data_IF_056171607567
#
_entry.id   IF_056171607567
#
_cell.length_a   1.000
_cell.length_b   1.000
_cell.length_c   1.000
_cell.angle_alpha   90.00
_cell.angle_beta   90.00
_cell.angle_gamma   90.00
#
_symmetry.space_group_name_H-M   'P 1'
#
loop_
_entity.id
_entity.type
_entity.pdbx_description
1 polymer ?
#
# COMPACT_ATOMS: atom_id res chain seq x y z
N UNK A 1 -19.29 22.61 -24.31
CA UNK A 1 -18.12 21.66 -23.43
C UNK A 1 -18.89 20.26 -23.97
N UNK A 2 -19.93 20.32 -24.73
CA UNK A 2 -20.54 18.57 -25.28
C UNK A 2 -19.35 18.42 -26.59
N UNK A 3 -18.44 17.46 -26.27
CA UNK A 3 -18.13 16.86 -27.55
C UNK A 3 -16.21 16.47 -27.52
N UNK A 4 -15.48 16.63 -26.05
CA UNK A 4 -14.26 15.44 -25.70
C UNK A 4 -14.52 14.74 -24.87
N UNK A 5 -15.16 14.17 -24.55
CA UNK A 5 -15.85 13.12 -23.93
C UNK A 5 -14.82 12.00 -23.98
N UNK A 6 -14.51 11.39 -25.38
CA UNK A 6 -13.78 10.43 -25.55
C UNK A 6 -11.75 10.95 -25.46
N UNK A 7 -11.65 11.98 -25.35
CA UNK A 7 -10.55 12.41 -25.02
C UNK A 7 -10.14 12.54 -23.56
N UNK A 8 -10.78 13.14 -23.00
CA UNK A 8 -10.96 12.27 -21.41
C UNK A 8 -10.84 11.06 -20.84
N UNK A 9 -11.83 10.47 -21.19
CA UNK A 9 -11.48 9.09 -21.26
C UNK A 9 -11.03 8.08 -21.80
N UNK A 10 -9.76 9.04 -22.96
CA UNK A 10 -8.54 8.12 -23.03
C UNK A 10 -7.23 8.73 -21.81
N UNK A 11 -7.39 10.20 -21.35
CA UNK A 11 -6.84 10.57 -20.42
C UNK A 11 -6.95 9.46 -19.35
N UNK A 12 -7.73 9.22 -19.10
CA UNK A 12 -8.52 8.38 -17.57
C UNK A 12 -7.60 6.71 -18.32
N UNK A 13 -7.85 6.68 -19.26
CA UNK A 13 -7.53 4.79 -19.39
C UNK A 13 -5.86 4.75 -19.29
N UNK A 14 -4.94 6.11 -19.47
CA UNK A 14 -3.62 6.18 -19.99
C UNK A 14 -3.48 6.41 -18.20
N UNK A 15 -4.56 6.28 -17.08
CA UNK A 15 -4.01 6.28 -15.97
C UNK A 15 -4.27 7.58 -15.44
N UNK A 16 -4.34 8.68 -15.61
CA UNK A 16 -4.83 9.71 -15.11
C UNK A 16 -6.18 10.34 -14.72
N UNK A 17 -6.32 11.26 -13.53
CA UNK A 17 -7.25 11.47 -13.18
C UNK A 17 -8.45 12.74 -13.31
N UNK A 18 -8.91 12.86 -13.71
CA UNK A 18 -9.93 14.17 -14.38
C UNK A 18 -10.86 14.57 -13.63
N UNK A 19 -10.93 15.98 -13.00
CA UNK A 19 -12.12 16.39 -12.47
C UNK A 19 -12.98 17.56 -13.35
N UNK A 20 -14.53 17.34 -13.04
CA UNK A 20 -15.40 18.20 -13.50
C UNK A 20 -15.47 18.87 -12.69
N UNK A 21 -15.89 20.17 -13.52
CA UNK A 21 -15.94 21.23 -12.88
C UNK A 21 -17.26 21.87 -13.62
N UNK A 22 -18.02 22.82 -12.77
CA UNK A 22 -19.71 23.55 -13.18
C UNK A 22 -19.28 24.89 -12.49
N UNK A 23 -18.92 25.92 -13.45
CA UNK A 23 -18.85 27.24 -12.84
C UNK A 23 -17.85 27.06 -11.82
N UNK A 24 -16.54 26.81 -11.95
CA UNK A 24 -15.92 26.63 -10.86
C UNK A 24 -15.77 25.70 -9.71
N UNK A 25 -16.97 25.34 -9.55
CA UNK A 25 -17.55 24.22 -8.55
C UNK A 25 -17.09 23.07 -8.86
N UNK A 26 -16.18 21.97 -8.58
CA UNK A 26 -16.13 20.63 -8.28
C UNK A 26 -17.63 20.02 -8.51
N UNK A 27 -17.77 19.09 -9.19
CA UNK A 27 -18.81 18.62 -9.33
C UNK A 27 -18.71 16.96 -9.04
N UNK A 28 -17.73 16.25 -10.11
CA UNK A 28 -17.54 15.12 -10.31
C UNK A 28 -15.77 14.96 -10.27
N UNK A 29 -15.78 13.61 -10.32
CA UNK A 29 -14.20 12.90 -10.93
C UNK A 29 -14.58 11.66 -11.32
N UNK A 30 -13.79 11.61 -12.56
CA UNK A 30 -13.10 10.73 -13.72
C UNK A 30 -12.50 10.29 -13.51
N UNK A 31 -11.96 8.92 -12.56
CA UNK A 31 -10.67 8.11 -12.70
C UNK A 31 -10.45 6.83 -13.23
N UNK A 32 -9.65 6.37 -13.91
CA UNK A 32 -9.73 5.02 -14.21
C UNK A 32 -10.09 3.92 -12.94
N UNK A 33 -11.39 3.00 -13.07
CA UNK A 33 -11.57 2.07 -12.08
C UNK A 33 -10.51 0.60 -12.46
N UNK A 34 -9.45 0.97 -11.31
CA UNK A 34 -8.34 0.10 -11.17
C UNK A 34 -9.17 -1.15 -10.83
N UNK A 35 -8.73 -1.97 -11.93
CA UNK A 35 -8.97 -3.35 -11.80
C UNK A 35 -8.39 -3.71 -10.39
N UNK A 36 -8.62 -4.64 -9.23
CA UNK A 36 -8.45 -5.24 -8.31
C UNK A 36 -7.04 -5.94 -8.63
N UNK A 37 -7.45 -6.19 -10.16
CA UNK A 37 -5.57 -6.90 -11.22
C UNK A 37 -4.17 -6.30 -10.63
N UNK A 38 -4.46 -4.78 -10.98
CA UNK A 38 -3.35 -3.94 -10.90
C UNK A 38 -2.81 -3.87 -9.68
N UNK A 39 -3.56 -3.61 -8.47
CA UNK A 39 -2.81 -3.79 -7.15
C UNK A 39 -2.00 -5.33 -6.81
N UNK A 40 -2.28 -6.11 -7.83
CA UNK A 40 -1.25 -7.49 -7.94
C UNK A 40 -0.26 -7.68 -8.44
N UNK A 41 0.06 -6.67 -9.66
CA UNK A 41 1.40 -6.63 -10.32
C UNK A 41 2.00 -5.65 -9.31
N UNK A 42 1.42 -4.46 -8.44
CA UNK A 42 2.24 -3.28 -7.71
C UNK A 42 2.67 -4.17 -6.21
N UNK A 43 1.67 -4.80 -6.03
CA UNK A 43 2.07 -5.63 -4.47
C UNK A 43 3.27 -6.94 -4.87
N UNK A 44 3.68 -7.33 -6.06
CA UNK A 44 4.64 -8.63 -6.38
C UNK A 44 5.63 -7.32 -6.58
N UNK A 45 5.46 -6.86 -7.51
CA UNK A 45 7.27 -5.94 -6.77
C UNK A 45 7.46 -5.85 -5.80
N UNK A 46 6.36 -5.51 -5.02
CA UNK A 46 7.10 -4.72 -3.64
C UNK A 46 7.40 -5.79 -2.51
N UNK A 47 6.68 -7.33 -3.29
CA UNK A 47 6.94 -8.42 -2.67
C UNK A 47 8.51 -8.96 -3.13
N UNK A 48 8.93 -8.89 -4.26
CA UNK A 48 10.17 -8.89 -4.81
C UNK A 48 11.29 -8.31 -4.69
N UNK A 49 11.07 -6.99 -3.98
CA UNK A 49 11.82 -6.07 -3.79
C UNK A 49 12.47 -6.37 -1.82
N UNK A 50 11.53 -7.11 -1.15
CA UNK A 50 11.38 -7.31 0.31
C UNK A 50 10.90 -6.27 1.21
N UNK A 51 10.29 -5.24 0.10
CA UNK A 51 9.73 -4.22 1.23
C UNK A 51 8.50 -4.68 1.78
N UNK A 52 7.62 -5.51 1.16
CA UNK A 52 6.34 -6.18 1.92
C UNK A 52 6.02 -7.30 2.08
N UNK A 53 5.96 -8.03 2.68
CA UNK A 53 5.05 -9.53 2.63
C UNK A 53 3.86 -9.68 3.17
N UNK A 54 3.06 -10.30 2.12
CA UNK A 54 2.18 -11.35 2.35
C UNK A 54 1.67 -11.82 4.22
N UNK A 55 0.09 -11.95 4.12
CA UNK A 55 0.20 -12.35 5.75
C UNK A 55 0.02 -14.01 4.99
N UNK A 56 0.37 -15.02 6.01
CA UNK A 56 0.10 -15.92 5.74
C UNK A 56 -0.68 -16.73 6.41
N UNK A 57 -1.59 -16.22 7.42
CA UNK A 57 -2.93 -16.62 7.70
C UNK A 57 -4.20 -16.05 7.95
N UNK A 58 -5.25 -17.02 7.74
CA UNK A 58 -6.59 -16.62 7.12
C UNK A 58 -7.53 -15.70 8.39
N UNK A 59 -7.16 -15.46 9.77
CA UNK A 59 -7.65 -14.94 10.11
C UNK A 59 -7.72 -13.13 9.71
N UNK A 60 -8.46 -12.67 10.12
CA UNK A 60 -8.19 -11.30 10.25
C UNK A 60 -7.43 -10.68 11.32
N UNK A 61 -6.73 -9.55 10.50
CA UNK A 61 -6.08 -8.63 11.68
C UNK A 61 -6.92 -8.31 13.00
N UNK A 62 -6.49 -8.32 14.09
CA UNK A 62 -7.56 -7.30 15.41
C UNK A 62 -6.98 -6.12 15.04
N UNK A 63 -7.63 -4.90 14.38
CA UNK A 63 -6.90 -3.41 14.62
C UNK A 63 -6.91 -3.14 15.69
N UNK A 64 -7.20 -3.06 16.69
CA UNK A 64 -7.28 -2.72 17.96
C UNK A 64 -5.52 -3.19 19.00
N UNK A 65 -4.89 -3.75 18.48
CA UNK A 65 -3.51 -4.07 18.16
C UNK A 65 -2.47 -3.15 17.51
N UNK A 66 -2.78 -2.20 16.59
CA UNK A 66 -3.05 -1.05 16.02
C UNK A 66 -2.56 0.35 16.48
N UNK A 67 -3.80 0.02 17.76
CA UNK A 67 -3.55 1.12 18.53
C UNK A 67 -2.69 1.48 20.33
N UNK A 68 -2.46 -0.39 20.26
CA UNK A 68 -1.68 -0.28 21.35
C UNK A 68 -0.08 -0.08 20.89
N UNK A 69 0.62 0.61 21.87
CA UNK A 69 1.95 0.53 21.68
C UNK A 69 2.59 -0.62 22.05
N UNK A 70 3.58 -0.66 21.22
CA UNK A 70 4.46 -1.83 20.62
C UNK A 70 4.91 -2.91 22.07
N UNK A 71 4.82 -3.85 22.67
CA UNK A 71 5.26 -4.22 23.92
C UNK A 71 6.57 -4.56 23.73
N UNK A 72 7.06 -3.90 25.03
CA UNK A 72 8.68 -3.94 25.23
C UNK A 72 9.12 -5.11 25.83
N UNK A 73 10.37 -5.61 24.47
CA UNK A 73 10.94 -6.38 24.87
C UNK A 73 11.78 -6.60 26.20
N UNK A 74 11.95 -7.65 27.07
CA UNK A 74 12.61 -7.86 28.35
C UNK A 74 13.94 -8.60 28.21
N UNK A 75 14.38 -8.83 26.49
CA UNK A 75 15.34 -9.50 26.45
C UNK A 75 16.55 -8.54 25.49
N UNK A 76 17.08 -8.21 25.33
CA UNK A 76 18.39 -7.59 24.70
C UNK A 76 19.22 -8.74 23.71
N UNK A 77 18.52 -8.28 21.71
CA UNK A 77 18.97 -9.56 21.32
C UNK A 77 20.54 -9.06 21.18
N UNK A 78 21.22 -7.94 21.34
CA UNK A 78 22.66 -7.27 20.97
C UNK A 78 22.85 -8.22 22.13
N UNK A 79 22.73 -8.11 23.69
CA UNK A 79 23.53 -8.91 24.21
C UNK A 79 23.54 -10.47 24.38
N UNK A 80 22.55 -11.36 23.71
CA UNK A 80 22.49 -12.76 22.88
C UNK A 80 23.63 -12.50 22.04
N UNK A 81 23.65 -11.80 20.99
CA UNK A 81 25.07 -11.62 19.83
C UNK A 81 26.31 -11.27 20.68
N UNK A 82 26.36 -11.01 21.59
CA UNK A 82 27.38 -10.52 22.21
C UNK A 82 28.30 -11.54 22.69
N UNK A 83 26.95 -12.43 23.47
CA UNK A 83 27.52 -13.64 24.60
C UNK A 83 27.70 -14.40 23.87
N UNK A 84 27.55 -14.69 22.42
CA UNK A 84 27.22 -15.57 21.71
C UNK A 84 29.12 -15.75 20.77
N UNK A 85 29.16 -14.42 20.79
CA UNK A 85 30.80 -14.04 20.00
C UNK A 85 31.77 -14.41 21.00
N UNK A 86 31.53 -14.09 22.54
CA UNK A 86 32.44 -14.40 23.46
C UNK A 86 32.48 -16.28 24.20
N UNK A 87 31.42 -16.93 23.80
CA UNK A 87 31.35 -18.37 23.75
C UNK A 87 31.70 -19.02 22.87
N UNK A 88 31.88 -18.59 21.71
CA UNK A 88 32.01 -19.23 20.26
C UNK A 88 33.89 -19.14 20.46
N UNK A 89 34.99 -19.39 21.48
CA UNK A 89 36.22 -19.91 21.42
C UNK A 89 36.67 -21.24 21.47
#
# INVERSE_FOLDING_TARGET
MKNRLSAYLGMVRAGERVMVVDRDVPVAIIERIGDRADAEPRLARLEKAGLVRRPTGDAPIDLDLLRQPAPRSTASVLEALLEDRRAGR
#
